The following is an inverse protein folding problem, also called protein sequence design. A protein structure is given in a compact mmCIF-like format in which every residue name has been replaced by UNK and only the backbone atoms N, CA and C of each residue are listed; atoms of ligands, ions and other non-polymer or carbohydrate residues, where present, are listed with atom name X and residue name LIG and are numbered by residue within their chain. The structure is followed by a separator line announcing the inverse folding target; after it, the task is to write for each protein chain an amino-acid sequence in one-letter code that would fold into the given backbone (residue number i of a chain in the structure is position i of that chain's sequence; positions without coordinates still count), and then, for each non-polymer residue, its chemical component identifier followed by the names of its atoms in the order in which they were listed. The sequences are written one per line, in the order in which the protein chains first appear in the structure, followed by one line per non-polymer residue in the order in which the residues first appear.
data_IF_252722612304
#
_entry.id   IF_252722612304
#
_cell.length_a   1.000
_cell.length_b   1.000
_cell.length_c   1.000
_cell.angle_alpha   90.00
_cell.angle_beta   90.00
_cell.angle_gamma   90.00
#
_symmetry.space_group_name_H-M   'P 1'
#
loop_
_entity.id
_entity.type
_entity.pdbx_description
1 polymer ?
#
# COMPACT_ATOMS: atom_id res chain seq x y z
N UNK A 1 33.68 2.07 -11.50
CA UNK A 1 35.32 1.82 -10.98
C UNK A 1 35.65 0.80 -9.95
N UNK A 2 35.90 -0.33 -10.53
CA UNK A 2 36.14 -1.42 -9.01
C UNK A 2 37.70 -1.32 -9.04
N UNK A 3 37.80 -1.13 -7.76
CA UNK A 3 39.70 -1.16 -7.81
C UNK A 3 40.48 -0.05 -8.42
N UNK A 4 40.09 1.04 -8.49
CA UNK A 4 40.15 2.17 -9.44
C UNK A 4 40.66 1.83 -10.79
N UNK A 5 40.17 0.96 -11.17
CA UNK A 5 40.33 0.42 -12.57
C UNK A 5 39.02 0.76 -13.64
N UNK A 6 38.55 1.18 -14.85
CA UNK A 6 37.60 0.99 -15.38
C UNK A 6 37.21 -0.17 -15.76
N UNK A 7 36.05 -0.65 -15.20
CA UNK A 7 36.20 -2.39 -15.46
C UNK A 7 34.37 -1.72 -16.33
N UNK A 8 34.01 -2.02 -17.36
CA UNK A 8 33.21 -2.17 -18.73
C UNK A 8 32.38 -3.56 -17.49
N UNK A 9 30.99 -2.87 -16.99
CA UNK A 9 30.10 -4.41 -16.17
C UNK A 9 29.83 -4.66 -17.66
N UNK A 10 29.74 -5.57 -18.33
CA UNK A 10 29.05 -5.71 -19.34
C UNK A 10 28.53 -7.03 -18.83
N UNK A 11 28.90 -7.85 -17.64
CA UNK A 11 28.12 -8.63 -17.44
C UNK A 11 28.77 -8.83 -16.03
N UNK A 12 27.48 -8.80 -14.93
CA UNK A 12 27.60 -9.40 -13.74
C UNK A 12 27.11 -10.56 -13.24
N UNK A 13 28.00 -11.30 -13.20
CA UNK A 13 27.39 -13.10 -12.28
C UNK A 13 26.86 -13.37 -11.62
N UNK A 14 25.70 -13.41 -11.14
CA UNK A 14 25.01 -14.00 -9.79
C UNK A 14 25.38 -15.46 -9.34
N UNK A 15 26.17 -16.02 -8.34
CA UNK A 15 26.00 -17.14 -8.11
C UNK A 15 24.67 -17.70 -7.36
N UNK A 16 23.68 -17.95 -7.87
CA UNK A 16 22.25 -18.90 -7.36
C UNK A 16 22.43 -20.05 -6.70
N UNK A 17 22.69 -20.36 -5.24
CA UNK A 17 22.38 -21.67 -4.44
C UNK A 17 21.09 -21.81 -4.31
N UNK A 18 20.25 -23.10 -4.97
CA UNK A 18 18.95 -23.56 -4.43
C UNK A 18 19.20 -24.04 -3.34
N UNK A 19 18.41 -23.64 -2.36
CA UNK A 19 18.44 -24.62 -0.96
C UNK A 19 16.93 -25.02 -0.68
N UNK A 20 16.85 -26.35 -0.95
CA UNK A 20 16.01 -27.28 -0.66
C UNK A 20 15.15 -27.58 0.37
N UNK A 21 13.89 -27.33 1.22
CA UNK A 21 13.09 -27.66 2.19
C UNK A 21 13.79 -27.44 3.60
N UNK A 22 13.26 -27.50 5.29
CA UNK A 22 13.20 -27.33 6.02
C UNK A 22 14.39 -26.99 6.68
N UNK A 23 15.59 -27.22 5.77
CA UNK A 23 16.74 -26.76 6.42
C UNK A 23 17.27 -25.60 5.72
N UNK A 24 15.83 -25.02 4.95
CA UNK A 24 17.02 -23.29 4.30
C UNK A 24 17.23 -22.42 5.05
N UNK A 25 16.74 -21.93 6.45
CA UNK A 25 16.85 -20.71 7.68
C UNK A 25 18.04 -21.53 8.39
N UNK A 26 18.30 -22.48 8.44
CA UNK A 26 19.66 -23.09 8.73
C UNK A 26 20.82 -22.91 8.19
N UNK A 27 20.62 -23.13 6.90
CA UNK A 27 22.09 -22.76 5.87
C UNK A 27 22.04 -21.48 5.66
N UNK A 28 21.14 -20.67 5.55
CA UNK A 28 20.98 -19.45 5.25
C UNK A 28 22.19 -18.50 7.03
N UNK A 29 21.81 -19.30 7.87
CA UNK A 29 22.28 -18.88 9.41
C UNK A 29 24.16 -19.42 8.99
N UNK A 30 23.97 -20.42 8.48
CA UNK A 30 25.64 -20.87 8.44
C UNK A 30 26.35 -20.18 8.09
N UNK A 31 26.08 -19.14 6.65
CA UNK A 31 26.87 -18.17 6.01
C UNK A 31 26.66 -16.66 6.45
N UNK A 32 25.98 -16.72 7.70
CA UNK A 32 25.83 -15.44 8.51
C UNK A 32 27.12 -15.62 9.59
N UNK A 33 27.95 -15.13 9.31
CA UNK A 33 29.21 -15.35 10.17
C UNK A 33 29.20 -14.57 11.91
N UNK A 34 28.50 -13.23 11.77
CA UNK A 34 28.08 -12.40 12.75
C UNK A 34 27.27 -13.13 14.12
N UNK A 35 27.64 -12.99 15.26
CA UNK A 35 27.28 -13.92 16.14
C UNK A 35 26.00 -13.02 16.50
N UNK A 36 26.38 -11.94 16.91
CA UNK A 36 24.77 -10.92 17.41
C UNK A 36 23.57 -11.11 16.66
N UNK A 37 24.24 -10.93 15.39
CA UNK A 37 22.85 -11.35 14.74
C UNK A 37 22.26 -12.43 14.27
N UNK A 38 23.04 -13.45 15.05
CA UNK A 38 22.41 -14.93 14.66
C UNK A 38 22.26 -14.87 16.40
N UNK A 39 22.33 -14.74 17.37
CA UNK A 39 21.40 -13.96 18.43
C UNK A 39 19.98 -13.70 18.42
N UNK A 40 20.44 -12.40 17.84
CA UNK A 40 19.01 -11.58 17.22
C UNK A 40 18.04 -12.38 16.71
N UNK A 41 18.65 -13.26 15.50
CA UNK A 41 17.17 -14.31 14.86
C UNK A 41 16.93 -14.88 15.72
N UNK A 42 17.41 -15.68 16.81
CA UNK A 42 16.82 -16.67 17.98
C UNK A 42 15.96 -15.69 18.73
N UNK A 43 16.23 -14.70 18.96
CA UNK A 43 15.36 -13.79 19.99
C UNK A 43 13.95 -13.41 18.95
N UNK A 44 14.01 -13.13 18.07
CA UNK A 44 13.16 -13.20 17.03
C UNK A 44 12.48 -14.34 17.12
N UNK A 45 12.79 -15.46 16.84
CA UNK A 45 12.48 -16.73 16.54
C UNK A 45 11.49 -16.64 17.63
N UNK A 46 12.08 -16.54 18.92
CA UNK A 46 11.46 -16.57 19.92
C UNK A 46 10.13 -16.28 20.11
N UNK A 47 10.06 -14.37 19.92
CA UNK A 47 9.67 -13.85 20.50
C UNK A 47 8.30 -13.65 19.42
N UNK A 48 8.48 -13.97 18.00
CA UNK A 48 7.29 -14.00 17.31
C UNK A 48 6.93 -15.45 16.77
N UNK A 49 4.96 -15.61 17.34
CA UNK A 49 4.56 -16.56 16.64
C UNK A 49 4.34 -17.16 15.41
N UNK A 50 5.18 -16.41 14.53
CA UNK A 50 5.51 -16.58 13.11
C UNK A 50 6.48 -18.23 13.56
N UNK A 51 5.89 -19.01 12.89
CA UNK A 51 6.65 -20.46 12.89
C UNK A 51 7.98 -20.42 11.35
N UNK A 52 8.73 -20.39 12.18
CA UNK A 52 9.92 -20.28 10.93
C UNK A 52 10.25 -21.53 10.13
N UNK A 53 10.02 -22.27 10.98
CA UNK A 53 10.17 -23.73 10.52
C UNK A 53 9.05 -24.16 9.02
N UNK A 54 8.25 -23.03 8.68
CA UNK A 54 7.27 -23.09 7.50
C UNK A 54 7.83 -22.58 6.48
N UNK A 55 9.21 -21.58 7.19
CA UNK A 55 9.63 -20.83 5.89
C UNK A 55 9.83 -21.48 4.65
N UNK A 56 9.24 -22.32 3.64
CA UNK A 56 10.10 -23.17 2.64
C UNK A 56 10.42 -21.94 1.56
N UNK A 57 10.41 -21.14 1.00
CA UNK A 57 10.70 -20.17 0.17
C UNK A 57 11.21 -18.98 0.38
N UNK A 58 12.48 -18.26 0.33
CA UNK A 58 12.94 -16.92 -0.12
C UNK A 58 14.20 -16.84 -0.42
N UNK A 59 14.57 -15.27 -0.72
CA UNK A 59 15.75 -15.24 -1.35
C UNK A 59 16.77 -14.33 -0.07
N UNK A 60 17.81 -14.42 -0.09
CA UNK A 60 18.59 -14.13 1.03
C UNK A 60 19.85 -13.75 0.03
N UNK A 61 19.68 -12.42 0.47
CA UNK A 61 20.60 -11.17 -0.27
C UNK A 61 22.11 -10.91 0.86
N UNK A 62 23.13 -11.64 0.67
CA UNK A 62 24.22 -11.32 1.66
C UNK A 62 25.70 -10.27 0.94
N UNK A 63 25.55 -8.95 1.34
CA UNK A 63 26.77 -7.93 0.98
C UNK A 63 27.72 -7.62 2.11
N UNK A 64 28.71 -8.20 1.61
CA UNK A 64 29.82 -8.18 2.42
C UNK A 64 31.12 -7.40 1.14
N UNK A 65 32.02 -7.12 2.32
CA UNK A 65 33.34 -6.16 1.97
C UNK A 65 32.57 -4.46 0.89
N UNK A 66 31.73 -3.88 1.41
CA UNK A 66 31.12 -2.52 1.16
C UNK A 66 32.02 -1.59 1.06
N UNK A 67 32.35 -0.87 -0.04
CA UNK A 67 33.33 0.26 -0.73
C UNK A 67 33.01 1.51 0.04
N UNK A 68 31.97 1.95 0.87
CA UNK A 68 31.77 2.51 1.46
C UNK A 68 30.89 2.18 3.04
N UNK A 69 31.34 2.79 3.46
CA UNK A 69 31.13 2.98 5.42
C UNK A 69 29.81 3.06 5.06
N UNK A 70 28.71 2.42 5.90
CA UNK A 70 27.39 2.31 5.96
C UNK A 70 26.77 2.97 7.09
N UNK A 71 26.98 4.17 7.39
CA UNK A 71 26.70 4.86 8.90
C UNK A 71 24.82 4.37 9.39
N UNK A 72 24.88 4.62 10.34
CA UNK A 72 23.16 4.33 10.62
C UNK A 72 22.33 5.32 10.23
N UNK A 73 22.59 6.42 9.86
CA UNK A 73 21.63 7.26 8.62
C UNK A 73 21.36 6.44 7.59
N UNK A 74 22.74 6.05 6.88
CA UNK A 74 22.52 4.98 5.51
C UNK A 74 21.38 3.87 5.62
N UNK A 75 22.09 3.39 6.43
CA UNK A 75 21.48 2.15 6.80
C UNK A 75 19.99 1.95 7.07
N UNK A 76 19.64 3.13 8.23
CA UNK A 76 18.18 3.52 7.92
C UNK A 76 17.47 3.88 6.78
N UNK A 77 17.74 5.18 5.76
CA UNK A 77 17.42 5.18 4.60
C UNK A 77 17.39 3.87 3.84
N UNK A 78 18.03 2.76 3.75
CA UNK A 78 17.97 1.86 3.23
C UNK A 78 16.61 0.82 3.59
N UNK A 79 16.72 0.92 5.45
CA UNK A 79 15.60 0.07 5.85
C UNK A 79 14.22 1.05 5.37
N UNK A 80 14.27 2.50 5.23
CA UNK A 80 12.51 3.11 5.00
C UNK A 80 12.43 2.96 3.43
N UNK A 81 13.73 2.67 3.13
CA UNK A 81 13.52 2.48 0.93
C UNK A 81 12.77 0.60 0.79
N UNK A 82 13.02 0.12 1.74
CA UNK A 82 12.65 -1.43 1.52
C UNK A 82 11.20 -1.66 2.41
N UNK A 83 11.08 -0.56 3.57
CA UNK A 83 9.18 0.16 3.87
C UNK A 83 8.42 -0.02 2.41
N UNK A 84 9.16 0.45 2.10
CA UNK A 84 8.52 0.87 0.87
C UNK A 84 8.02 0.00 -0.60
N UNK A 85 8.98 -1.08 -0.32
CA UNK A 85 8.43 -2.18 -0.99
C UNK A 85 7.16 -3.01 -0.99
N UNK A 86 6.99 -2.77 0.50
CA UNK A 86 5.71 -3.62 0.99
C UNK A 86 4.11 -2.59 0.22
N UNK A 87 3.54 -3.45 -0.25
CA UNK A 87 2.37 -2.82 -0.47
C UNK A 87 1.52 -2.29 1.18
N UNK A 88 0.73 -1.39 1.27
CA UNK A 88 0.29 -1.18 2.26
C UNK A 88 -1.14 -2.14 2.52
N UNK A 89 -0.93 -2.80 3.52
CA UNK A 89 -2.45 -3.71 3.69
C UNK A 89 -2.93 -4.33 2.36
N UNK A 90 -2.96 -5.94 3.67
CA UNK A 90 -4.43 -6.84 2.86
C UNK A 90 -3.68 -7.71 1.16
N UNK A 91 -2.18 -7.49 1.13
CA UNK A 91 -1.78 -8.32 0.01
C UNK A 91 -0.84 -9.03 0.68
N UNK A 92 -0.58 -10.34 -0.34
CA UNK A 92 0.65 -11.16 0.04
C UNK A 92 1.66 -10.85 0.85
N UNK A 93 2.23 -10.26 2.19
CA UNK A 93 3.12 -9.62 2.31
C UNK A 93 4.22 -10.80 2.27
N UNK A 94 5.34 -10.01 1.33
CA UNK A 94 6.75 -10.48 1.53
C UNK A 94 7.17 -10.03 2.51
N UNK A 95 7.91 -11.07 3.29
CA UNK A 95 8.35 -10.32 4.52
C UNK A 95 9.89 -10.29 3.94
N UNK A 96 10.22 -8.98 4.26
CA UNK A 96 11.46 -8.60 4.38
C UNK A 96 12.41 -8.28 5.42
N UNK A 97 13.37 -8.60 5.28
CA UNK A 97 14.25 -8.74 6.92
C UNK A 97 15.52 -7.64 6.38
N UNK A 98 16.05 -6.74 7.53
CA UNK A 98 17.53 -5.87 6.89
C UNK A 98 17.99 -6.45 8.16
N UNK A 99 19.77 -6.83 8.01
CA UNK A 99 20.42 -7.18 9.09
C UNK A 99 21.68 -6.26 9.19
N UNK A 100 22.21 -5.39 9.63
CA UNK A 100 23.60 -4.87 9.45
C UNK A 100 24.24 -5.97 10.60
N UNK A 101 25.43 -5.94 10.42
CA UNK A 101 26.59 -6.47 11.40
C UNK A 101 26.62 -5.34 11.90
N UNK A 102 26.65 -4.15 11.89
CA UNK A 102 27.04 -3.01 12.91
C UNK A 102 25.98 -2.33 13.59
N UNK A 103 24.48 -2.65 13.10
CA UNK A 103 23.75 -1.67 13.81
C UNK A 103 22.28 -3.38 14.29
N UNK A 104 22.68 -4.00 14.89
CA UNK A 104 22.12 -5.61 15.23
C UNK A 104 20.76 -4.77 15.58
N UNK A 105 20.73 -3.98 16.52
CA UNK A 105 19.69 -3.74 17.62
C UNK A 105 18.41 -3.05 17.27
N UNK A 106 19.00 -2.49 15.92
CA UNK A 106 17.95 -1.88 15.52
C UNK A 106 16.97 -2.07 14.30
N UNK A 107 17.46 -3.13 13.43
CA UNK A 107 17.07 -3.87 12.51
C UNK A 107 16.47 -4.82 12.44
N UNK A 108 15.26 -5.65 11.78
CA UNK A 108 14.87 -6.69 11.87
C UNK A 108 13.39 -6.72 10.53
N UNK A 109 12.49 -7.25 10.96
CA UNK A 109 11.45 -7.54 9.95
C UNK A 109 11.04 -5.66 9.81
N UNK A 110 10.91 -5.87 8.34
CA UNK A 110 11.02 -4.26 7.69
C UNK A 110 9.17 -4.66 7.72
N UNK A 111 7.96 -3.71 8.39
CA UNK A 111 7.20 -3.94 8.76
C UNK A 111 6.70 -3.00 8.50
N UNK A 112 5.42 -2.96 7.20
CA UNK A 112 4.43 -1.81 7.77
C UNK A 112 3.91 -1.79 7.93
N UNK A 113 3.64 -0.88 9.50
CA UNK A 113 2.41 -1.18 10.37
C UNK A 113 1.32 -0.31 10.35
N UNK A 114 -0.03 -1.03 10.30
CA UNK A 114 -1.57 -0.71 9.58
C UNK A 114 -1.57 0.66 9.79
N UNK A 115 -1.82 1.46 8.88
CA UNK A 115 -1.99 2.73 8.69
C UNK A 115 -3.69 3.00 9.34
N UNK A 116 -3.94 3.79 10.40
CA UNK A 116 -5.26 3.54 11.10
C UNK A 116 -5.96 5.14 11.14
N UNK A 117 -4.95 6.23 10.87
CA UNK A 117 -5.36 7.04 10.68
C UNK A 117 -5.80 8.00 9.64
N UNK A 118 -6.69 7.15 8.77
CA UNK A 118 -7.20 7.74 7.32
C UNK A 118 -8.89 7.98 7.67
N UNK A 119 -9.74 8.72 6.40
CA UNK A 119 -10.60 9.51 6.48
C UNK A 119 -11.59 8.22 5.47
N UNK A 120 -11.09 7.58 4.72
CA UNK A 120 -12.02 6.49 4.20
C UNK A 120 -10.75 5.53 3.45
N UNK A 121 -11.18 4.48 3.49
CA UNK A 121 -10.25 3.40 3.03
C UNK A 121 -11.16 2.91 2.15
N UNK A 122 -10.93 2.61 0.97
CA UNK A 122 -11.46 1.29 -0.31
C UNK A 122 -10.41 0.49 -0.90
N UNK A 123 -11.14 -0.79 -0.95
CA UNK A 123 -10.68 -1.85 -1.63
C UNK A 123 -11.52 -2.51 -2.39
N UNK A 124 -11.32 -2.19 -3.56
CA UNK A 124 -12.00 -2.64 -4.86
C UNK A 124 -11.39 -3.72 -5.17
N UNK A 125 -12.11 -5.00 -5.60
CA UNK A 125 -11.41 -6.34 -6.04
C UNK A 125 -12.45 -6.48 -7.33
N UNK A 126 -11.42 -7.11 -8.26
CA UNK A 126 -12.24 -7.40 -9.54
C UNK A 126 -11.50 -8.83 -9.99
N UNK A 127 -12.45 -9.78 -10.19
CA UNK A 127 -12.15 -10.94 -10.67
C UNK A 127 -12.49 -11.60 -11.85
N UNK A 128 -11.39 -11.75 -12.77
CA UNK A 128 -12.49 -12.17 -14.07
C UNK A 128 -13.12 -13.73 -13.94
N UNK A 129 -12.51 -14.91 -13.81
CA UNK A 129 -13.27 -15.79 -13.78
C UNK A 129 -14.07 -16.26 -12.79
N UNK A 130 -14.37 -15.65 -12.13
CA UNK A 130 -15.41 -15.68 -11.43
C UNK A 130 -16.70 -15.95 -12.41
N UNK A 131 -17.81 -17.38 -12.32
CA UNK A 131 -18.06 -17.55 -13.73
C UNK A 131 -19.68 -17.07 -13.64
N UNK A 132 -19.82 -15.91 -12.09
CA UNK A 132 -20.92 -15.35 -12.15
C UNK A 132 -20.56 -13.68 -12.97
N UNK A 133 -18.94 -13.74 -13.14
CA UNK A 133 -19.25 -12.29 -12.85
C UNK A 133 -19.27 -11.92 -14.67
N UNK A 134 -20.29 -12.17 -15.29
CA UNK A 134 -20.25 -11.79 -16.77
C UNK A 134 -20.84 -10.47 -17.16
N UNK A 135 -20.75 -9.56 -16.00
CA UNK A 135 -20.82 -8.36 -15.69
C UNK A 135 -20.13 -7.46 -15.29
N UNK A 136 -18.97 -7.67 -15.81
CA UNK A 136 -17.53 -7.27 -15.49
C UNK A 136 -18.04 -6.19 -14.08
N UNK A 137 -18.47 -6.77 -12.99
CA UNK A 137 -18.76 -6.42 -11.75
C UNK A 137 -17.70 -6.12 -10.86
N UNK A 138 -16.98 -4.85 -10.22
CA UNK A 138 -16.24 -4.50 -9.29
C UNK A 138 -17.18 -4.81 -8.10
N UNK A 139 -16.54 -5.29 -6.83
CA UNK A 139 -16.73 -5.40 -5.53
C UNK A 139 -15.67 -4.37 -4.61
N UNK A 140 -16.41 -3.42 -4.20
CA UNK A 140 -16.17 -2.56 -3.65
C UNK A 140 -16.18 -2.54 -2.31
N UNK A 141 -15.54 -2.53 -1.08
CA UNK A 141 -15.77 -2.80 -0.02
C UNK A 141 -15.02 -1.17 0.64
N UNK A 142 -15.78 -0.24 1.27
CA UNK A 142 -15.46 1.11 2.05
C UNK A 142 -15.36 1.30 3.54
N UNK A 143 -14.52 1.36 3.99
CA UNK A 143 -14.20 1.57 5.43
C UNK A 143 -14.27 2.99 5.62
N UNK A 144 -15.15 3.68 6.35
CA UNK A 144 -15.38 4.81 7.10
C UNK A 144 -14.88 5.34 8.44
N UNK A 145 -13.78 6.21 8.35
CA UNK A 145 -13.47 6.09 9.38
C UNK A 145 -12.90 7.49 9.73
N UNK A 146 -14.05 8.59 8.94
CA UNK A 146 -14.18 10.20 8.54
C UNK A 146 -14.58 10.85 10.39
N UNK A 147 -15.97 10.05 10.46
CA UNK A 147 -16.96 10.47 11.98
C UNK A 147 -16.71 9.99 13.05
N UNK A 148 -16.70 10.90 14.40
CA UNK A 148 -17.16 10.28 15.77
C UNK A 148 -18.00 9.93 15.78
N UNK A 149 -18.85 8.83 15.82
CA UNK A 149 -20.38 8.53 15.68
C UNK A 149 -21.12 9.13 16.95
N UNK A 150 -20.36 9.24 18.24
CA UNK A 150 -20.83 9.85 19.78
C UNK A 150 -21.00 11.32 19.35
N UNK A 151 -20.64 11.83 18.39
CA UNK A 151 -20.43 13.17 18.20
C UNK A 151 -21.83 13.55 17.35
N UNK A 152 -22.99 12.51 16.01
CA UNK A 152 -23.59 13.05 15.42
C UNK A 152 -24.81 12.34 16.12
N UNK A 153 -25.84 13.64 16.14
CA UNK A 153 -27.15 13.71 16.43
C UNK A 153 -28.03 12.73 15.77
N UNK A 154 -28.44 11.58 16.45
CA UNK A 154 -29.67 10.39 16.16
C UNK A 154 -30.76 11.19 15.15
N UNK A 155 -31.38 12.20 15.34
CA UNK A 155 -32.32 13.02 14.38
C UNK A 155 -31.52 13.34 13.19
N UNK A 156 -30.32 13.18 13.29
CA UNK A 156 -29.91 13.41 11.45
C UNK A 156 -30.16 12.03 10.39
N UNK A 157 -30.59 11.17 11.21
CA UNK A 157 -30.37 9.86 10.54
C UNK A 157 -32.58 9.83 10.32
N UNK A 158 -33.34 10.65 10.88
CA UNK A 158 -34.94 10.77 10.08
C UNK A 158 -35.20 11.85 9.20
N UNK A 159 -33.90 12.14 8.46
CA UNK A 159 -34.48 12.56 7.18
C UNK A 159 -33.92 11.47 6.19
N UNK A 160 -34.62 11.45 5.07
CA UNK A 160 -34.98 10.45 3.83
C UNK A 160 -33.52 10.68 3.33
N UNK A 161 -33.11 11.46 3.34
CA UNK A 161 -31.21 11.22 2.17
C UNK A 161 -30.60 10.25 3.51
N UNK A 162 -30.97 9.89 4.69
CA UNK A 162 -29.85 9.10 5.68
C UNK A 162 -30.91 7.86 6.50
N UNK A 163 -31.64 7.77 5.31
CA UNK A 163 -32.13 6.26 5.43
C UNK A 163 -32.30 5.33 4.34
N UNK A 164 -31.11 6.02 3.48
CA UNK A 164 -30.71 5.20 2.11
C UNK A 164 -29.52 4.67 2.01
N UNK A 165 -29.09 3.28 2.11
CA UNK A 165 -28.06 2.91 2.05
C UNK A 165 -26.79 3.88 0.98
N UNK A 166 -25.64 4.08 1.66
CA UNK A 166 -24.88 3.46 2.35
C UNK A 166 -24.51 5.21 3.95
N UNK A 167 -25.72 5.96 4.15
CA UNK A 167 -26.28 6.73 4.45
C UNK A 167 -27.04 6.41 5.85
N UNK A 168 -27.96 5.29 5.85
CA UNK A 168 -28.83 4.47 7.15
C UNK A 168 -27.62 4.37 8.16
N UNK A 169 -28.64 4.85 9.41
CA UNK A 169 -27.63 4.36 10.30
C UNK A 169 -27.09 3.11 11.11
N UNK A 170 -27.67 2.30 10.49
CA UNK A 170 -27.19 1.14 10.64
C UNK A 170 -25.78 1.06 9.73
N UNK A 171 -25.67 1.13 8.51
CA UNK A 171 -24.49 1.27 7.80
C UNK A 171 -23.08 2.58 8.45
N UNK A 172 -23.94 3.11 8.58
CA UNK A 172 -22.98 4.42 9.84
C UNK A 172 -22.57 3.95 11.20
N UNK A 173 -22.94 3.20 11.39
CA UNK A 173 -22.88 2.48 12.86
C UNK A 173 -21.53 1.62 12.41
N UNK A 174 -21.46 0.77 11.72
CA UNK A 174 -20.38 -0.34 11.36
C UNK A 174 -19.86 0.40 10.83
N UNK A 175 -19.39 1.52 10.31
CA UNK A 175 -18.42 2.37 9.75
C UNK A 175 -17.69 1.63 8.57
N UNK A 176 -18.10 0.13 7.99
CA UNK A 176 -17.71 -0.43 7.30
C UNK A 176 -19.09 -0.88 5.99
N UNK A 177 -18.97 -0.94 4.95
CA UNK A 177 -20.04 -0.95 3.65
C UNK A 177 -19.62 -1.65 2.59
N UNK A 178 -19.80 -2.50 1.72
CA UNK A 178 -19.50 -2.97 0.60
C UNK A 178 -20.61 -2.45 -0.38
N UNK A 179 -20.23 -2.14 -1.80
CA UNK A 179 -20.82 -1.90 -2.81
C UNK A 179 -20.31 -2.89 -4.20
N UNK A 180 -21.36 -3.18 -4.96
CA UNK A 180 -21.20 -3.94 -5.88
C UNK A 180 -20.82 -3.04 -7.52
N UNK A 181 -20.26 -2.56 -8.72
CA UNK A 181 -20.40 -1.60 -9.46
C UNK A 181 -19.62 -2.27 -10.82
N UNK A 182 -20.66 -2.53 -12.27
CA UNK A 182 -20.04 -2.53 -13.40
C UNK A 182 -19.16 -1.64 -13.29
N UNK A 183 -18.22 -1.95 -14.28
CA UNK A 183 -17.36 -0.93 -14.81
C UNK A 183 -18.11 -0.11 -15.88
N UNK A 184 -18.98 0.06 -16.32
CA UNK A 184 -19.79 1.10 -17.21
C UNK A 184 -20.35 2.04 -16.07
N UNK A 185 -20.49 1.70 -15.31
CA UNK A 185 -21.20 2.85 -14.19
C UNK A 185 -20.19 3.10 -13.21
N UNK A 186 -19.01 3.04 -13.29
CA UNK A 186 -17.59 3.32 -12.59
C UNK A 186 -17.26 4.61 -13.42
N UNK A 187 -16.70 3.83 -15.09
CA UNK A 187 -16.25 5.32 -16.22
C UNK A 187 -17.15 5.26 -17.03
N UNK A 188 -17.59 6.88 -16.49
CA UNK A 188 -18.84 7.45 -17.47
C UNK A 188 -18.34 8.30 -18.73
N UNK A 189 -19.64 7.68 -19.31
CA UNK A 189 -19.13 8.43 -21.25
C UNK A 189 -18.44 6.51 -21.59
N UNK A 190 -17.66 5.90 -21.10
CA UNK A 190 -17.02 4.93 -21.58
C UNK A 190 -18.04 4.08 -22.30
N UNK A 191 -18.08 3.48 -23.66
CA UNK A 191 -18.55 2.75 -24.52
C UNK A 191 -18.07 1.79 -24.66
N UNK A 192 -17.83 0.20 -24.60
CA UNK A 192 -17.27 -0.69 -24.47
C UNK A 192 -17.37 -1.50 -26.15
N UNK A 193 -17.33 -0.49 -27.46
CA UNK A 193 -17.09 -0.79 -28.50
C UNK A 193 -15.50 -1.24 -28.97
N UNK A 194 -15.04 -1.39 -27.74
CA UNK A 194 -13.51 -2.15 -28.56
C UNK A 194 -13.37 -3.50 -27.42
N UNK A 195 -14.42 -3.64 -26.67
CA UNK A 195 -13.99 -4.98 -25.82
C UNK A 195 -13.07 -4.60 -24.86
N UNK A 196 -12.62 -3.55 -24.14
CA UNK A 196 -11.26 -3.28 -23.74
C UNK A 196 -11.70 -3.99 -22.48
N UNK A 197 -12.31 -4.33 -21.61
CA UNK A 197 -12.71 -4.73 -20.29
C UNK A 197 -12.53 -6.87 -20.23
N UNK A 198 -12.88 -6.92 -21.52
CA UNK A 198 -12.02 -8.58 -21.62
C UNK A 198 -10.76 -8.80 -21.43
N UNK A 199 -9.88 -7.80 -21.91
CA UNK A 199 -8.69 -7.87 -21.74
C UNK A 199 -8.04 -7.52 -20.20
N UNK A 200 -9.43 -6.85 -19.42
CA UNK A 200 -8.99 -6.88 -17.81
C UNK A 200 -8.88 -7.76 -17.32
N UNK A 201 -7.77 -8.68 -16.88
CA UNK A 201 -8.03 -9.83 -15.71
C UNK A 201 -8.11 -9.09 -14.47
N UNK A 202 -7.78 -10.09 -13.23
CA UNK A 202 -8.07 -9.94 -11.40
C UNK A 202 -7.21 -8.89 -11.50
N UNK A 203 -7.55 -7.98 -10.70
CA UNK A 203 -7.14 -6.84 -9.93
C UNK A 203 -7.63 -6.32 -8.39
N UNK A 204 -6.61 -5.74 -7.74
CA UNK A 204 -6.96 -5.31 -6.38
C UNK A 204 -6.43 -3.63 -6.31
N UNK A 205 -7.29 -3.19 -5.85
CA UNK A 205 -7.04 -1.74 -6.08
C UNK A 205 -7.27 -1.28 -3.94
N UNK A 206 -6.01 -0.61 -3.63
CA UNK A 206 -6.67 0.19 -2.22
C UNK A 206 -6.08 1.77 -2.34
N UNK A 207 -7.15 1.90 -1.47
CA UNK A 207 -7.22 3.53 -2.09
C UNK A 207 -7.53 4.08 -0.16
N UNK A 208 -6.35 4.77 0.24
CA UNK A 208 -6.52 5.60 1.59
C UNK A 208 -7.12 7.28 0.85
N UNK A 209 -7.89 7.84 1.66
CA UNK A 209 -7.92 9.33 1.59
C UNK A 209 -7.95 10.11 2.93
N UNK A 210 -7.19 11.16 3.30
CA UNK A 210 -6.91 11.46 4.09
C UNK A 210 -6.91 13.07 4.23
N UNK A 211 -8.14 13.43 5.09
CA UNK A 211 -7.95 15.41 4.55
C UNK A 211 -7.06 15.89 5.38
N UNK A 212 -6.17 16.61 5.00
CA UNK A 212 -5.46 17.74 5.37
C UNK A 212 -5.49 18.83 5.90
N UNK A 213 -7.01 19.48 6.44
CA UNK A 213 -7.32 20.57 7.02
C UNK A 213 -8.58 20.07 8.25
N UNK A 214 -8.02 20.44 8.86
CA UNK A 214 -8.48 20.71 10.09
C UNK A 214 -9.37 21.86 10.53
N UNK A 215 -11.03 21.80 10.94
CA UNK A 215 -11.10 23.17 11.05
C UNK A 215 -11.07 23.84 12.27
N UNK A 216 -10.89 25.42 12.30
CA UNK A 216 -10.30 25.81 13.43
C UNK A 216 -10.94 26.12 14.83
N UNK A 217 -10.62 25.89 15.84
CA UNK A 217 -11.21 25.95 16.99
C UNK A 217 -12.50 26.32 17.00
N UNK A 218 -12.90 27.61 16.35
CA UNK A 218 -14.16 28.07 16.39
C UNK A 218 -15.47 27.42 15.73
N UNK A 219 -14.87 26.84 14.60
CA UNK A 219 -16.00 25.70 14.56
C UNK A 219 -15.97 24.11 14.74
N UNK A 220 -14.85 23.75 15.59
CA UNK A 220 -14.40 22.19 15.84
C UNK A 220 -16.05 21.25 16.70
N UNK A 221 -16.98 21.97 17.53
CA UNK A 221 -17.97 22.26 17.81
C UNK A 221 -19.18 21.68 16.85
N UNK A 222 -18.46 22.51 15.58
CA UNK A 222 -19.87 21.79 14.37
C UNK A 222 -19.43 20.86 13.93
N UNK A 223 -18.37 20.35 13.48
CA UNK A 223 -17.77 19.35 13.14
C UNK A 223 -17.45 17.99 13.94
N UNK A 224 -18.48 17.03 13.06
CA UNK A 224 -18.51 15.61 13.84
C UNK A 224 -17.27 14.49 13.38
N UNK A 225 -16.28 15.16 13.07
CA UNK A 225 -15.42 14.31 12.38
C UNK A 225 -14.62 13.74 13.55
N UNK A 226 -13.91 12.86 13.81
CA UNK A 226 -12.67 12.32 14.55
C UNK A 226 -11.40 13.36 14.18
N UNK A 227 -10.81 13.41 15.77
CA UNK A 227 -9.50 13.88 15.83
C UNK A 227 -8.53 13.46 15.11
N UNK A 228 -7.80 13.66 14.53
CA UNK A 228 -6.46 13.49 13.46
C UNK A 228 -5.40 13.21 14.84
N UNK A 229 -4.19 11.98 14.53
CA UNK A 229 -3.32 11.10 15.14
C UNK A 229 -1.96 11.93 15.14
N UNK A 230 -2.53 13.51 13.97
CA UNK A 230 -1.30 14.01 13.92
C UNK A 230 0.21 13.65 12.98
N UNK A 231 -0.15 12.70 12.57
CA UNK A 231 1.22 11.92 11.69
C UNK A 231 0.94 11.71 10.46
N UNK A 232 0.20 12.48 9.69
CA UNK A 232 -0.68 12.48 8.96
C UNK A 232 0.30 13.07 7.44
N UNK A 233 0.50 14.12 7.87
CA UNK A 233 1.67 14.59 6.41
C UNK A 233 2.73 13.43 6.41
N UNK A 234 3.53 12.98 7.77
CA UNK A 234 4.75 12.83 7.61
C UNK A 234 4.41 11.03 6.80
N UNK A 235 2.93 10.36 6.88
CA UNK A 235 2.73 9.29 6.50
C UNK A 235 2.64 9.72 4.70
N UNK A 236 2.12 10.38 4.80
CA UNK A 236 1.58 11.07 3.01
C UNK A 236 2.97 10.97 2.46
N UNK A 237 4.10 12.08 3.23
CA UNK A 237 5.04 11.95 2.84
C UNK A 237 6.30 10.87 2.54
N UNK A 238 5.58 9.39 3.23
CA UNK A 238 6.46 8.45 2.85
C UNK A 238 5.38 7.77 1.91
N UNK A 239 4.41 7.57 2.06
CA UNK A 239 3.63 6.50 1.35
C UNK A 239 2.54 7.01 -0.09
N UNK A 240 2.46 8.51 0.27
CA UNK A 240 1.67 9.23 -0.55
C UNK A 240 1.61 8.97 -1.99
N UNK A 241 0.50 9.20 -2.94
CA UNK A 241 0.74 8.56 -4.45
C UNK A 241 0.26 7.15 -4.43
N UNK A 242 -0.65 6.67 -6.23
CA UNK A 242 -0.66 5.47 -6.20
C UNK A 242 -0.18 4.71 -6.58
N UNK A 243 0.88 3.63 -5.75
CA UNK A 243 1.56 2.79 -6.50
C UNK A 243 1.24 1.63 -7.16
N UNK A 244 2.14 1.56 -8.08
CA UNK A 244 1.53 -0.04 -8.83
C UNK A 244 2.39 -1.33 -8.45
N UNK A 245 1.77 -2.45 -8.20
CA UNK A 245 2.53 -3.55 -8.05
C UNK A 245 2.28 -4.82 -9.37
N UNK A 246 2.62 -5.66 -9.93
CA UNK A 246 2.67 -6.10 -10.62
C UNK A 246 3.66 -7.51 -10.33
N UNK A 247 2.83 -8.82 -9.90
CA UNK A 247 3.02 -10.15 -9.31
C UNK A 247 4.04 -9.88 -7.92
N UNK A 248 3.44 -8.79 -7.35
CA UNK A 248 4.10 -8.29 -5.71
C UNK A 248 5.42 -7.41 -5.77
N UNK A 249 5.36 -7.46 -6.88
CA UNK A 249 7.08 -6.51 -7.35
C UNK A 249 6.62 -5.10 -7.86
N UNK A 250 6.75 -3.47 -6.63
CA UNK A 250 6.92 -2.52 -7.51
C UNK A 250 7.30 -2.39 -8.90
N UNK A 251 6.41 -1.55 -9.64
CA UNK A 251 6.63 -1.12 -10.67
C UNK A 251 6.94 0.52 -10.11
N UNK A 252 8.13 0.78 -10.69
CA UNK A 252 8.34 2.02 -10.51
C UNK A 252 7.90 3.12 -11.97
N UNK A 253 8.08 4.44 -11.87
CA UNK A 253 8.14 5.08 -10.59
C UNK A 253 6.66 5.49 -10.46
N UNK A 254 5.70 4.78 -11.01
CA UNK A 254 4.15 5.46 -10.36
C UNK A 254 3.92 5.34 -8.96
N UNK A 255 3.41 6.49 -8.65
CA UNK A 255 3.40 6.91 -7.60
C UNK A 255 4.30 7.09 -6.73
N UNK A 256 5.67 7.57 -6.85
CA UNK A 256 6.94 7.59 -6.62
C UNK A 256 6.87 9.39 -6.43
N UNK A 257 7.21 9.26 -4.67
CA UNK A 257 6.83 10.60 -4.42
C UNK A 257 8.46 11.76 -5.12
N UNK A 258 7.92 12.93 -5.46
CA UNK A 258 9.36 13.76 -5.90
C UNK A 258 9.38 13.93 -7.27
N UNK A 259 8.90 12.78 -7.91
CA UNK A 259 8.78 12.38 -9.73
C UNK A 259 7.41 12.77 -10.18
N UNK A 260 7.71 12.88 -11.37
CA UNK A 260 6.43 13.43 -12.64
C UNK A 260 5.10 12.40 -12.06
N UNK A 261 5.66 10.97 -12.04
CA UNK A 261 4.56 10.04 -11.97
C UNK A 261 4.37 9.87 -10.45
N UNK A 262 4.66 10.68 -9.49
CA UNK A 262 3.64 10.67 -8.63
C UNK A 262 2.14 11.11 -8.41
N UNK A 263 1.68 11.66 -9.60
CA UNK A 263 0.36 12.02 -10.25
C UNK A 263 -0.05 11.34 -11.25
N UNK A 264 0.75 10.20 -11.72
CA UNK A 264 0.25 9.65 -13.32
C UNK A 264 -1.45 9.66 -13.30
N UNK A 265 -2.33 9.45 -12.43
CA UNK A 265 -3.86 9.49 -12.23
C UNK A 265 -4.20 10.24 -12.75
N UNK A 266 -3.29 11.73 -12.64
CA UNK A 266 -4.07 13.20 -13.08
C UNK A 266 -5.44 13.32 -11.89
N UNK A 267 -4.73 13.31 -10.69
CA UNK A 267 -5.90 13.61 -9.83
C UNK A 267 -5.58 15.15 -9.64
N UNK A 268 -4.65 15.69 -9.53
CA UNK A 268 -4.41 17.24 -9.78
C UNK A 268 -5.27 18.03 -10.54
N UNK A 269 -5.08 17.23 -11.95
CA UNK A 269 -5.40 17.85 -13.46
C UNK A 269 -6.91 17.72 -13.27
N UNK A 270 -7.36 16.73 -13.04
CA UNK A 270 -8.80 16.55 -12.61
C UNK A 270 -9.49 17.73 -11.49
N UNK A 271 -8.73 17.77 -10.51
CA UNK A 271 -8.76 18.88 -9.76
C UNK A 271 -9.42 19.89 -10.13
N UNK A 272 -8.24 20.68 -10.73
CA UNK A 272 -8.17 21.91 -11.05
C UNK A 272 -9.17 22.37 -12.61
N UNK A 273 -9.38 21.40 -13.06
CA UNK A 273 -10.24 21.34 -14.25
C UNK A 273 -11.71 22.12 -14.36
N UNK A 274 -12.42 21.36 -13.24
CA UNK A 274 -13.79 21.81 -12.27
C UNK A 274 -13.49 22.52 -11.11
N UNK A 275 -13.21 23.81 -10.96
CA UNK A 275 -13.38 24.32 -9.23
C UNK A 275 -14.85 24.85 -9.79
N UNK A 276 -15.76 25.03 -10.33
CA UNK A 276 -17.17 25.89 -10.19
C UNK A 276 -18.23 24.18 -9.92
N UNK A 277 -17.79 22.58 -10.31
CA UNK A 277 -18.11 21.66 -10.26
C UNK A 277 -17.87 21.31 -8.84
N UNK A 278 -16.96 21.45 -8.12
CA UNK A 278 -17.40 21.32 -6.86
C UNK A 278 -18.20 22.13 -6.00
N UNK A 279 -19.10 23.00 -6.43
CA UNK A 279 -20.40 22.90 -5.96
C UNK A 279 -21.35 21.96 -5.76
N UNK A 280 -21.83 21.75 -6.84
CA UNK A 280 -22.84 20.48 -7.09
C UNK A 280 -22.49 18.70 -6.92
N UNK A 281 -21.37 18.14 -7.09
CA UNK A 281 -21.31 16.65 -7.00
C UNK A 281 -19.84 16.57 -6.90
N UNK A 282 -19.41 15.98 -5.01
CA UNK A 282 -18.24 14.94 -5.53
C UNK A 282 -17.15 16.02 -5.28
N UNK A 283 -16.67 16.28 -3.81
CA UNK A 283 -15.27 16.39 -3.97
C UNK A 283 -14.25 16.03 -4.11
N UNK A 284 -13.38 16.42 -5.68
CA UNK A 284 -12.60 15.88 -6.31
C UNK A 284 -11.22 15.77 -5.35
N UNK A 285 -10.34 14.39 -4.87
CA UNK A 285 -9.39 14.09 -4.15
C UNK A 285 -8.67 14.80 -4.99
N UNK A 286 -7.09 15.84 -4.21
CA UNK A 286 -5.66 16.16 -4.45
C UNK A 286 -5.08 15.07 -4.23
N UNK A 287 -3.79 14.95 -5.18
CA UNK A 287 -3.01 13.88 -5.10
C UNK A 287 -2.15 13.86 -4.00
N UNK A 288 -2.18 15.11 -3.40
CA UNK A 288 -1.35 14.87 -1.56
C UNK A 288 -2.42 14.68 -0.66
N UNK A 289 -3.72 14.23 -0.87
CA UNK A 289 -4.59 13.70 -0.18
C UNK A 289 -4.64 12.09 -0.10
N UNK A 290 -4.00 11.71 -1.09
CA UNK A 290 -4.09 9.83 -1.41
C UNK A 290 -2.85 9.52 -1.25
N UNK A 291 -2.74 8.09 -0.62
CA UNK A 291 -1.84 7.01 -0.97
C UNK A 291 -2.97 5.47 -1.03
N UNK A 292 -1.99 4.74 -1.99
CA UNK A 292 -2.58 3.42 -2.00
C UNK A 292 -1.74 2.88 -2.88
N UNK A 293 -1.97 1.29 -3.68
CA UNK A 293 -1.77 0.53 -4.54
C UNK A 293 -2.74 -0.23 -5.21
N UNK A 294 -2.38 -0.57 -6.75
CA UNK A 294 -3.28 -1.26 -7.48
C UNK A 294 -2.06 -2.34 -7.89
N UNK A 295 -2.60 -3.54 -7.53
CA UNK A 295 -1.82 -4.82 -7.71
C UNK A 295 -2.65 -5.55 -8.90
N UNK A 296 -1.87 -6.20 -9.52
CA UNK A 296 -2.18 -7.35 -11.22
C UNK A 296 -1.10 -8.50 -10.72
N UNK A 297 -1.94 -9.37 -11.54
CA UNK A 297 -1.04 -10.40 -11.79
C UNK A 297 -0.33 -10.43 -13.55
N UNK A 298 0.70 -10.23 -13.82
CA UNK A 298 1.11 -10.60 -15.52
C UNK A 298 0.03 -12.34 -15.95
N UNK A 299 0.31 -12.83 -15.15
CA UNK A 299 -0.50 -14.22 -15.74
C UNK A 299 -2.06 -14.09 -15.88
N UNK A 300 -2.66 -12.95 -15.31
CA UNK A 300 -3.73 -12.65 -15.53
C UNK A 300 -4.16 -11.37 -16.57
N UNK A 301 -3.33 -10.68 -16.44
CA UNK A 301 -3.62 -9.67 -17.52
C UNK A 301 -1.88 -9.45 -18.18
N UNK A 302 -1.75 -10.59 -19.42
CA UNK A 302 -0.57 -10.34 -20.28
C UNK A 302 -0.27 -9.43 -21.05
N UNK A 303 -1.11 -8.67 -20.92
CA UNK A 303 -1.26 -6.97 -22.28
C UNK A 303 -0.69 -5.87 -21.52
N UNK A 304 -0.27 -5.81 -20.08
CA UNK A 304 -0.07 -4.94 -18.65
C UNK A 304 1.59 -5.34 -18.77
#
# INVERSE_FOLDING_TARGET
KINGRNVNINEVYAILNKIEGSNYIKELFKEITNKEVLTKLEEIKKNEKQNYDKIENGTALIIKNLRDSWDDNYVNKVFQTLELLNPPEGLNKINIWLFSGEYVDKYGLVDNEEFKDYDYKLVATYKKNNVDNIDYNVKIKIHRNEFDFNLIDKRLFEYSEMKVFPFDLKTFKEEEFQLTRKFSELIKGYADDKNIFKNIGDFEFTFYFLKNTIPGDENREKYLYKEFLGNRSKWIEKFGGIKLYRDDFRVRPYGEIGTQAYDWLMLGERFGQNPAGLARRGSRVRPNQVAGAIKFSRIDNPYL
#
